data_IF_043601891869
#
_entry.id   IF_043601891869
#
_cell.length_a   1.000
_cell.length_b   1.000
_cell.length_c   1.000
_cell.angle_alpha   90.00
_cell.angle_beta   90.00
_cell.angle_gamma   90.00
#
_symmetry.space_group_name_H-M   'P 1'
#
loop_
_entity.id
_entity.type
_entity.pdbx_description
1 polymer ?
#
# COMPACT_ATOMS: atom_id res chain seq x y z
N UNK A 1 12.46 -13.71 1.67
CA UNK A 1 11.57 -12.57 2.68
C UNK A 1 11.59 -12.03 3.82
N UNK A 2 11.67 -10.86 4.62
CA UNK A 2 11.95 -10.38 6.25
C UNK A 2 10.74 -9.92 6.35
N UNK A 3 10.37 -10.03 7.35
CA UNK A 3 8.56 -9.78 7.93
C UNK A 3 9.26 -10.12 9.94
N UNK A 4 8.53 -9.09 10.06
CA UNK A 4 8.82 -9.15 11.71
C UNK A 4 7.22 -9.39 12.35
N UNK A 5 6.26 -9.82 11.54
CA UNK A 5 4.88 -10.50 11.96
C UNK A 5 4.27 -9.67 12.71
N UNK A 6 4.89 -8.00 13.10
CA UNK A 6 3.93 -7.34 13.78
C UNK A 6 1.97 -7.30 13.15
N UNK A 7 2.32 -6.98 12.19
CA UNK A 7 0.11 -7.17 11.46
C UNK A 7 0.22 -8.04 10.41
N UNK A 8 1.16 -9.38 10.65
CA UNK A 8 0.61 -10.26 9.69
C UNK A 8 1.04 -11.44 10.14
N UNK A 9 0.45 -12.90 8.91
CA UNK A 9 0.54 -14.24 9.76
C UNK A 9 1.49 -14.93 8.71
N UNK A 10 2.45 -16.05 9.57
CA UNK A 10 3.37 -16.84 8.59
C UNK A 10 2.53 -18.06 8.28
N UNK A 11 1.44 -18.14 8.10
CA UNK A 11 0.18 -19.10 7.29
C UNK A 11 0.02 -18.41 6.16
N UNK A 12 0.65 -17.04 5.85
CA UNK A 12 0.62 -16.83 4.37
C UNK A 12 1.54 -17.71 3.57
N UNK A 13 2.03 -18.29 3.90
CA UNK A 13 3.21 -18.85 3.25
C UNK A 13 2.66 -20.02 2.36
N UNK A 14 1.66 -20.45 3.44
CA UNK A 14 1.19 -21.95 2.75
C UNK A 14 0.24 -21.75 1.78
N UNK A 15 -0.36 -20.40 1.59
CA UNK A 15 -0.93 -19.70 0.65
C UNK A 15 -0.42 -19.53 -0.54
N UNK A 16 1.20 -18.77 -0.14
CA UNK A 16 1.71 -18.65 -1.16
C UNK A 16 1.79 -19.51 -2.59
N UNK A 17 2.40 -21.12 -2.05
CA UNK A 17 2.85 -22.07 -2.06
C UNK A 17 1.62 -23.07 -2.79
N UNK A 18 0.27 -23.02 -2.05
CA UNK A 18 -0.99 -23.70 -2.87
C UNK A 18 -0.95 -22.49 -3.76
N UNK A 19 -0.80 -21.03 -4.37
CA UNK A 19 -0.93 -20.76 -5.22
C UNK A 19 -0.11 -20.73 -6.54
N UNK A 20 1.75 -21.06 -6.25
CA UNK A 20 2.68 -20.62 -7.19
C UNK A 20 3.52 -22.17 -7.44
N UNK A 21 3.06 -22.89 -5.74
CA UNK A 21 3.96 -24.13 -6.22
C UNK A 21 5.69 -23.83 -5.22
N UNK A 22 5.41 -22.60 -5.30
CA UNK A 22 7.24 -22.31 -3.95
C UNK A 22 6.62 -21.42 -2.90
N UNK A 23 7.66 -21.49 -1.88
CA UNK A 23 7.14 -21.46 -0.66
C UNK A 23 8.39 -20.28 -0.45
N UNK A 24 8.49 -18.93 -0.73
CA UNK A 24 9.74 -18.01 0.10
C UNK A 24 9.88 -18.14 1.12
N UNK A 25 11.09 -18.13 1.57
CA UNK A 25 11.73 -18.10 2.87
C UNK A 25 11.56 -17.23 3.74
N UNK A 26 11.71 -17.10 4.78
CA UNK A 26 10.72 -16.16 5.54
C UNK A 26 11.71 -15.84 7.05
N UNK A 27 12.65 -15.12 7.11
CA UNK A 27 13.12 -14.70 8.08
C UNK A 27 12.19 -13.83 8.88
N UNK A 28 12.07 -14.29 9.95
CA UNK A 28 10.90 -13.95 10.70
C UNK A 28 12.05 -12.12 11.94
N UNK A 29 12.10 -11.36 11.54
CA UNK A 29 12.39 -9.91 11.87
C UNK A 29 12.66 -8.81 11.83
N UNK A 30 12.96 -7.99 12.26
CA UNK A 30 12.87 -6.47 11.97
C UNK A 30 13.61 -6.16 11.10
N UNK A 31 13.38 -5.09 10.48
CA UNK A 31 14.38 -4.12 9.46
C UNK A 31 15.15 -3.57 9.94
N UNK A 32 14.85 -3.29 11.45
CA UNK A 32 15.94 -1.78 12.63
C UNK A 32 17.34 -3.57 12.73
N UNK A 33 17.22 -4.71 12.52
CA UNK A 33 18.04 -5.47 12.50
C UNK A 33 18.93 -5.19 11.84
N UNK A 34 19.94 -4.51 12.18
CA UNK A 34 21.24 -4.51 10.81
C UNK A 34 22.27 -5.92 10.83
N UNK A 35 22.43 -6.65 11.92
CA UNK A 35 23.13 -7.78 12.02
C UNK A 35 22.30 -8.61 11.49
N UNK A 36 21.06 -8.81 11.35
CA UNK A 36 20.12 -9.73 10.59
C UNK A 36 20.21 -9.49 9.11
N UNK A 37 19.99 -8.12 8.71
CA UNK A 37 19.99 -7.80 6.95
C UNK A 37 21.13 -8.30 6.99
N UNK A 38 22.68 -7.78 7.32
CA UNK A 38 23.65 -8.41 6.93
C UNK A 38 23.81 -9.94 6.74
N UNK A 39 23.12 -10.87 7.45
CA UNK A 39 23.19 -12.16 7.60
C UNK A 39 22.59 -12.57 6.05
N UNK A 40 21.05 -11.97 6.26
CA UNK A 40 20.94 -12.28 4.74
C UNK A 40 21.05 -12.22 3.29
N UNK A 41 21.56 -10.81 3.32
CA UNK A 41 22.22 -10.27 2.14
C UNK A 41 23.72 -11.43 1.87
N UNK A 42 24.61 -11.63 3.00
CA UNK A 42 25.23 -12.52 2.74
C UNK A 42 25.02 -14.34 2.16
N UNK A 43 23.81 -14.82 2.69
CA UNK A 43 23.59 -15.70 2.14
C UNK A 43 22.66 -16.03 1.30
N UNK A 44 22.14 -14.79 0.49
CA UNK A 44 21.47 -14.55 -0.74
C UNK A 44 21.82 -14.14 -1.58
N UNK A 45 22.28 -14.48 -2.77
CA UNK A 45 22.41 -13.48 -4.24
C UNK A 45 21.60 -12.25 -4.31
N UNK A 46 21.08 -11.51 -3.58
CA UNK A 46 20.25 -10.71 -3.93
C UNK A 46 20.88 -9.73 -4.94
N UNK A 47 19.72 -9.09 -5.99
CA UNK A 47 20.09 -8.19 -6.96
C UNK A 47 19.06 -6.94 -6.86
N UNK A 48 18.03 -7.24 -6.07
CA UNK A 48 16.92 -6.03 -6.10
C UNK A 48 16.43 -5.78 -4.67
N UNK A 49 15.74 -4.85 -3.86
CA UNK A 49 15.26 -5.21 -2.69
C UNK A 49 13.55 -4.22 -2.96
N UNK A 50 12.36 -5.08 -2.90
CA UNK A 50 11.05 -4.58 -2.62
C UNK A 50 10.92 -4.01 -1.49
N UNK A 51 10.87 -2.74 -1.06
CA UNK A 51 10.48 -2.76 0.79
C UNK A 51 9.06 -2.01 0.63
N UNK A 52 8.70 -2.56 1.03
CA UNK A 52 6.74 -2.88 1.92
C UNK A 52 7.10 -2.53 3.22
N UNK A 53 8.32 -3.00 4.22
CA UNK A 53 8.33 -3.05 5.42
C UNK A 53 7.86 -1.36 6.00
N UNK A 54 6.96 -1.21 6.66
CA UNK A 54 6.45 -0.09 7.25
C UNK A 54 4.97 0.49 8.05
N UNK A 55 5.04 1.09 9.25
CA UNK A 55 3.77 1.31 10.08
C UNK A 55 2.55 1.78 8.99
N UNK A 56 1.79 1.82 8.34
CA UNK A 56 0.36 2.52 7.67
C UNK A 56 -0.25 3.17 8.02
N UNK A 57 -1.14 2.82 8.92
CA UNK A 57 -1.81 3.38 9.63
C UNK A 57 -2.48 5.17 9.76
N UNK A 58 -2.87 5.75 9.40
CA UNK A 58 -2.43 7.28 9.35
C UNK A 58 -3.00 7.83 10.53
N UNK A 59 -4.25 7.54 11.14
CA UNK A 59 -4.71 7.60 12.63
C UNK A 59 -3.96 7.35 13.52
N UNK A 60 -3.42 5.78 13.25
CA UNK A 60 -2.07 5.69 14.56
C UNK A 60 -0.97 6.48 14.86
N UNK A 61 -0.82 6.95 13.65
CA UNK A 61 0.25 7.64 13.06
C UNK A 61 0.34 9.09 14.35
N UNK A 62 -0.54 9.30 14.21
CA UNK A 62 -0.93 10.79 15.59
C UNK A 62 -0.59 10.69 16.42
N UNK A 63 -1.11 9.51 16.80
CA UNK A 63 -0.76 9.27 18.71
C UNK A 63 0.42 8.61 19.31
N UNK A 64 1.19 7.83 17.76
CA UNK A 64 2.28 7.11 18.21
C UNK A 64 3.65 7.26 16.65
N UNK A 65 3.70 9.04 16.82
CA UNK A 65 4.88 9.34 15.62
C UNK A 65 6.27 8.75 15.95
N UNK A 66 6.32 8.89 17.11
CA UNK A 66 7.84 8.14 16.97
C UNK A 66 7.75 6.85 16.45
N UNK A 67 7.25 5.82 16.90
CA UNK A 67 7.33 4.83 16.22
C UNK A 67 7.19 4.50 15.13
N UNK A 68 6.53 5.66 14.53
CA UNK A 68 6.16 5.62 12.81
C UNK A 68 7.38 5.88 12.26
N UNK A 69 8.37 7.37 12.97
CA UNK A 69 9.77 7.74 12.47
C UNK A 69 10.81 6.21 12.49
N UNK A 70 11.10 5.81 13.97
CA UNK A 70 11.76 4.97 14.53
C UNK A 70 11.56 3.52 13.41
N UNK A 71 10.60 3.39 13.12
CA UNK A 71 9.90 2.01 12.00
C UNK A 71 9.89 2.28 10.81
N UNK A 72 9.75 3.19 10.38
CA UNK A 72 9.68 3.90 8.78
C UNK A 72 10.90 4.43 7.96
N UNK A 73 11.44 5.07 8.78
CA UNK A 73 12.71 5.88 8.79
C UNK A 73 14.04 5.67 8.75
N UNK A 74 14.07 5.02 10.11
CA UNK A 74 15.15 4.73 10.92
C UNK A 74 15.08 3.11 10.02
N UNK A 75 14.12 2.19 10.17
CA UNK A 75 14.51 1.11 9.73
C UNK A 75 14.67 0.97 7.96
N UNK A 76 14.05 1.89 7.32
CA UNK A 76 14.74 2.64 5.97
C UNK A 76 16.23 2.42 6.05
N UNK A 77 16.95 3.89 6.70
CA UNK A 77 18.35 4.38 6.76
C UNK A 77 19.41 2.59 7.17
N UNK A 78 18.53 2.08 8.05
CA UNK A 78 19.35 0.56 8.74
C UNK A 78 19.91 -0.51 6.99
N UNK A 79 18.58 -0.72 6.08
CA UNK A 79 18.34 -1.21 5.49
C UNK A 79 19.12 -0.67 3.84
N UNK A 80 19.24 0.52 3.86
CA UNK A 80 20.01 1.36 2.79
C UNK A 80 21.12 0.97 3.31
N UNK A 81 22.37 0.95 4.70
CA UNK A 81 23.48 0.68 4.95
C UNK A 81 23.74 -0.80 4.64
N UNK A 82 22.99 -1.50 4.86
CA UNK A 82 23.03 -3.30 4.65
C UNK A 82 23.49 -3.35 3.58
N UNK A 83 22.12 -2.81 2.61
CA UNK A 83 21.85 -2.69 1.18
C UNK A 83 23.56 -2.14 0.21
N UNK A 84 24.01 -0.92 0.94
CA UNK A 84 25.31 -0.40 0.84
C UNK A 84 26.51 -1.56 0.59
N UNK A 85 26.34 -1.94 1.51
CA UNK A 85 27.39 -3.01 2.35
C UNK A 85 27.48 -4.13 1.46
N UNK A 86 26.32 -4.34 1.58
CA UNK A 86 26.10 -5.58 0.30
C UNK A 86 26.33 -5.22 -0.97
N UNK A 87 26.72 -4.19 -1.68
CA UNK A 87 26.97 -3.73 -3.08
C UNK A 87 25.22 -4.10 -3.76
N UNK A 88 24.47 -4.15 -3.39
CA UNK A 88 22.77 -4.19 -4.23
C UNK A 88 22.42 -2.89 -3.50
N UNK A 89 22.04 -2.21 -5.14
CA UNK A 89 21.79 -0.78 -5.41
C UNK A 89 20.26 -0.68 -6.42
N UNK A 90 19.63 -1.76 -5.97
CA UNK A 90 18.52 -1.74 -6.62
C UNK A 90 17.27 -1.92 -5.78
N UNK A 91 16.36 -0.90 -5.26
CA UNK A 91 15.18 -0.55 -4.47
C UNK A 91 14.14 -0.09 -4.78
N UNK A 92 13.09 -0.69 -4.60
CA UNK A 92 11.52 -0.45 -5.11
C UNK A 92 10.95 -0.03 -3.39
N UNK A 93 10.62 1.43 -3.62
CA UNK A 93 10.02 1.73 -2.33
C UNK A 93 8.43 2.11 -2.30
N UNK A 94 7.59 1.39 -1.96
CA UNK A 94 6.65 1.64 -1.47
C UNK A 94 6.26 2.84 -0.47
N UNK A 95 5.75 3.96 -1.40
CA UNK A 95 5.73 5.17 -0.97
C UNK A 95 4.12 5.63 -1.08
N UNK A 96 3.61 6.76 -0.89
CA UNK A 96 1.99 7.16 -0.78
C UNK A 96 1.86 8.19 -1.58
N UNK A 97 0.99 8.51 -2.13
CA UNK A 97 0.01 9.48 -2.13
C UNK A 97 -0.05 10.51 -1.17
N UNK A 98 -0.18 10.46 -0.26
CA UNK A 98 -0.04 11.27 1.34
C UNK A 98 1.12 12.22 1.15
N UNK A 99 1.97 12.22 0.20
CA UNK A 99 3.33 12.71 0.14
C UNK A 99 2.73 14.00 -0.26
N UNK A 100 1.93 13.68 -1.28
CA UNK A 100 1.18 15.26 -1.80
C UNK A 100 0.93 16.33 -0.96
N UNK A 101 0.21 15.94 -0.13
CA UNK A 101 -0.74 16.52 1.02
C UNK A 101 -1.76 16.90 -0.06
N UNK A 102 -2.63 18.52 0.42
CA UNK A 102 -3.41 18.86 -0.28
C UNK A 102 -3.46 19.63 -1.24
N UNK A 103 -3.47 19.08 -2.74
CA UNK A 103 -3.45 19.51 -3.81
C UNK A 103 -4.37 20.13 -4.52
N UNK A 104 -4.22 21.53 -5.33
CA UNK A 104 -5.54 22.03 -5.33
C UNK A 104 -6.24 21.83 -6.91
N UNK A 105 -5.09 21.06 -7.38
CA UNK A 105 -5.53 20.05 -8.69
C UNK A 105 -5.33 18.66 -8.80
N UNK A 106 -6.86 17.78 -9.08
CA UNK A 106 -6.61 16.62 -9.43
C UNK A 106 -7.01 16.36 -11.12
N UNK A 107 -6.30 15.35 -11.82
CA UNK A 107 -5.69 14.29 -10.93
C UNK A 107 -4.60 14.55 -10.75
N UNK A 108 -3.61 14.14 -9.30
CA UNK A 108 -2.35 13.77 -9.29
C UNK A 108 -1.42 13.36 -9.67
N UNK A 109 -0.19 14.20 -10.46
CA UNK A 109 1.01 14.00 -11.14
C UNK A 109 2.08 13.98 -10.45
N UNK A 110 2.75 13.62 -10.82
CA UNK A 110 4.58 13.19 -10.19
C UNK A 110 5.01 14.24 -10.11
N UNK A 111 4.91 15.34 -10.82
CA UNK A 111 5.97 16.85 -11.22
C UNK A 111 5.18 17.51 -9.83
N UNK A 112 3.73 17.21 -9.27
CA UNK A 112 3.17 17.81 -8.13
C UNK A 112 4.09 18.49 -7.16
N UNK A 113 4.11 19.60 -6.05
CA UNK A 113 5.17 19.41 -5.38
C UNK A 113 4.75 18.57 -3.78
N UNK A 114 5.49 17.91 -3.38
CA UNK A 114 5.10 17.22 -1.88
C UNK A 114 5.93 18.24 -1.05
N UNK A 115 5.53 18.17 0.35
CA UNK A 115 6.12 18.73 1.36
C UNK A 115 5.33 19.27 2.32
N UNK A 116 3.40 18.52 2.40
CA UNK A 116 2.69 19.04 3.53
C UNK A 116 1.82 17.96 3.70
N UNK A 117 2.32 16.67 4.06
CA UNK A 117 1.89 15.35 4.69
C UNK A 117 0.94 16.25 5.81
N UNK A 118 -0.33 15.86 5.74
CA UNK A 118 -1.65 15.83 6.93
C UNK A 118 -1.19 14.90 8.25
N UNK A 119 0.10 14.28 8.08
CA UNK A 119 0.17 12.93 9.17
C UNK A 119 1.70 12.45 8.94
N UNK A 120 1.98 12.00 10.82
CA UNK A 120 3.11 11.41 10.95
C UNK A 120 3.97 10.21 9.71
N UNK A 121 2.82 9.21 9.51
CA UNK A 121 2.91 8.45 8.42
C UNK A 121 3.09 8.90 7.06
N UNK A 122 2.20 10.05 5.93
CA UNK A 122 2.82 10.64 4.82
C UNK A 122 4.08 11.28 5.65
N UNK A 123 4.09 12.06 6.43
CA UNK A 123 5.51 12.64 6.44
C UNK A 123 6.83 11.41 6.63
N UNK A 124 6.66 10.82 7.37
CA UNK A 124 8.05 9.53 7.00
C UNK A 124 8.32 8.73 5.71
N UNK A 125 7.15 9.06 4.81
CA UNK A 125 6.90 8.41 3.66
C UNK A 125 7.98 9.29 2.82
N UNK A 126 7.63 10.59 3.01
CA UNK A 126 8.09 11.71 2.29
C UNK A 126 9.61 11.84 2.55
N UNK A 127 9.62 12.00 3.71
CA UNK A 127 11.44 11.72 4.98
C UNK A 127 11.96 10.52 3.41
N UNK A 128 11.64 9.50 3.63
CA UNK A 128 12.36 8.24 2.73
C UNK A 128 12.56 9.11 1.54
N UNK A 129 11.58 9.13 0.58
CA UNK A 129 11.79 9.91 -0.15
C UNK A 129 12.84 10.60 -0.85
N UNK A 130 13.03 11.79 -0.11
CA UNK A 130 14.10 12.10 0.17
C UNK A 130 15.20 11.85 0.17
N UNK A 131 15.40 10.77 1.39
CA UNK A 131 16.77 10.41 1.92
C UNK A 131 17.13 9.44 0.64
N UNK A 132 16.45 8.75 -0.17
CA UNK A 132 16.65 7.96 -1.16
C UNK A 132 17.02 8.93 -2.44
N UNK A 133 16.84 9.72 -2.89
CA UNK A 133 17.27 11.07 -3.86
C UNK A 133 18.15 11.80 -3.56
N UNK A 134 19.15 11.80 -1.94
CA UNK A 134 19.98 12.43 -1.49
C UNK A 134 20.98 10.71 -1.41
N UNK A 135 20.83 9.68 -1.28
CA UNK A 135 21.81 8.26 -1.28
C UNK A 135 22.06 8.20 -2.60
N UNK A 136 21.02 8.41 -3.76
CA UNK A 136 21.39 8.24 -5.22
C UNK A 136 22.25 9.44 -6.03
N UNK A 137 21.67 10.79 -5.39
CA UNK A 137 22.83 12.08 -5.34
C UNK A 137 24.35 11.71 -5.13
N UNK A 138 24.72 11.07 -3.92
CA UNK A 138 25.76 11.07 -3.58
C UNK A 138 26.76 9.91 -3.97
N UNK A 139 25.66 8.78 -4.40
CA UNK A 139 26.32 7.31 -5.35
C UNK A 139 25.60 7.27 -6.69
N UNK A 140 25.51 7.80 -7.56
CA UNK A 140 24.93 7.44 -8.98
C UNK A 140 24.50 5.98 -9.23
N UNK A 141 25.05 5.23 -9.09
CA UNK A 141 24.96 4.06 -9.26
C UNK A 141 23.53 3.35 -8.76
N UNK A 142 22.80 3.79 -7.84
CA UNK A 142 21.74 3.76 -7.48
C UNK A 142 20.39 3.64 -8.59
N UNK A 143 19.76 2.44 -8.34
CA UNK A 143 18.62 2.59 -9.26
C UNK A 143 17.36 2.56 -8.03
N UNK A 144 17.06 3.98 -8.06
CA UNK A 144 15.58 3.78 -6.66
C UNK A 144 14.23 4.64 -7.46
N UNK A 145 13.43 2.98 -7.41
CA UNK A 145 12.27 3.80 -7.73
C UNK A 145 10.83 3.59 -6.57
N UNK A 146 10.58 4.74 -6.81
CA UNK A 146 9.29 5.21 -5.65
C UNK A 146 8.36 4.92 -6.33
N UNK A 147 7.30 4.19 -5.88
CA UNK A 147 5.95 3.69 -6.44
C UNK A 147 4.86 4.99 -5.37
N UNK A 148 4.05 5.53 -5.92
CA UNK A 148 3.35 6.49 -4.77
C UNK A 148 1.94 5.58 -4.75
N UNK A 149 1.60 4.96 -3.74
CA UNK A 149 0.19 4.28 -3.93
C UNK A 149 -1.27 5.34 -3.82
N UNK A 150 -2.19 4.70 -4.10
CA UNK A 150 -3.04 5.70 -3.87
C UNK A 150 -3.90 4.22 -2.80
N UNK A 151 -5.39 3.84 -3.39
CA UNK A 151 -5.92 2.93 -1.85
C UNK A 151 -5.91 1.62 -2.30
N UNK A 152 -4.93 0.50 -1.97
CA UNK A 152 -4.73 -0.54 -2.65
C UNK A 152 -5.98 -1.25 -1.93
N UNK A 153 -7.03 -2.10 -3.06
CA UNK A 153 -7.98 -3.07 -2.22
C UNK A 153 -8.09 -4.48 -2.57
N UNK A 154 -9.03 -4.91 -2.64
CA UNK A 154 -9.46 -6.17 -3.54
C UNK A 154 -8.17 -7.41 -2.64
N UNK A 155 -8.13 -8.50 -3.46
CA UNK A 155 -7.66 -9.79 -2.76
C UNK A 155 -7.67 -10.90 -4.25
N UNK A 156 -6.33 -11.84 -4.02
CA UNK A 156 -6.32 -12.57 -4.68
C UNK A 156 -7.54 -13.42 -5.46
N UNK A 157 -7.98 -13.72 -6.89
CA UNK A 157 -9.24 -13.81 -7.07
C UNK A 157 -9.36 -15.38 -6.97
N UNK A 158 -8.21 -16.09 -6.36
CA UNK A 158 -8.12 -17.42 -5.83
C UNK A 158 -9.14 -17.65 -4.45
N UNK A 159 -9.59 -16.31 -3.87
CA UNK A 159 -9.99 -16.24 -2.93
C UNK A 159 -9.14 -16.71 -1.55
N UNK A 160 -7.97 -17.11 -2.01
CA UNK A 160 -6.93 -17.74 -1.07
C UNK A 160 -5.91 -16.71 0.37
N UNK A 161 -5.71 -15.55 -0.80
CA UNK A 161 -5.48 -14.66 -0.02
C UNK A 161 -5.67 -12.99 -0.26
N UNK A 162 -6.04 -12.45 1.16
CA UNK A 162 -6.29 -11.47 1.16
C UNK A 162 -6.03 -10.77 2.31
N UNK A 163 -6.46 -9.49 2.61
CA UNK A 163 -6.05 -8.67 3.96
C UNK A 163 -7.16 -9.20 5.07
N UNK A 164 -5.87 -9.08 5.88
CA UNK A 164 -6.45 -10.06 7.11
C UNK A 164 -5.47 -9.06 8.56
N UNK A 165 -5.63 -7.39 8.86
CA UNK A 165 -5.51 -6.62 9.77
C UNK A 165 -5.51 -7.09 10.91
N UNK A 166 -4.41 -7.07 11.93
CA UNK A 166 -4.81 -7.59 13.24
C UNK A 166 -5.72 -6.35 13.91
N UNK A 167 -6.92 -6.60 14.68
CA UNK A 167 -7.44 -5.51 15.83
C UNK A 167 -8.42 -4.88 14.69
N UNK A 168 -9.02 -3.42 14.79
CA UNK A 168 -10.23 -3.02 14.21
C UNK A 168 -9.08 -2.08 12.76
N UNK A 169 -9.81 -2.49 11.26
CA UNK A 169 -9.68 -2.23 10.65
C UNK A 169 -9.33 -0.70 9.80
N UNK A 170 -8.05 -0.26 9.75
CA UNK A 170 -8.27 0.94 9.34
C UNK A 170 -8.74 1.96 7.98
N UNK A 171 -8.98 0.88 6.99
CA UNK A 171 -8.70 0.78 5.72
C UNK A 171 -10.54 0.54 5.25
N UNK A 172 -10.97 1.39 4.44
CA UNK A 172 -12.63 1.15 3.95
C UNK A 172 -12.90 -0.31 3.79
N UNK A 173 -12.36 -0.70 2.84
CA UNK A 173 -12.91 -2.13 2.15
C UNK A 173 -12.62 -3.57 3.11
N UNK A 174 -11.44 -3.44 4.02
CA UNK A 174 -11.84 -4.40 5.21
C UNK A 174 -12.92 -4.57 6.21
N UNK A 175 -12.77 -2.99 6.39
CA UNK A 175 -14.25 -2.79 7.37
C UNK A 175 -15.37 -3.00 6.71
N UNK A 176 -15.81 -3.04 5.84
CA UNK A 176 -17.01 -3.20 4.73
C UNK A 176 -17.02 -5.08 4.54
N UNK A 177 -15.86 -5.51 4.90
CA UNK A 177 -15.93 -7.19 4.62
C UNK A 177 -16.26 -7.57 5.81
N UNK A 178 -15.37 -6.91 7.00
CA UNK A 178 -15.86 -7.22 8.28
C UNK A 178 -17.58 -7.20 8.38
N UNK A 179 -18.21 -6.04 8.19
CA UNK A 179 -19.63 -5.66 8.44
C UNK A 179 -20.01 -7.01 7.27
N UNK A 180 -19.84 -6.94 6.03
CA UNK A 180 -20.39 -8.32 4.92
C UNK A 180 -20.66 -9.73 5.77
N UNK A 181 -19.29 -10.25 6.85
CA UNK A 181 -19.30 -11.34 7.53
C UNK A 181 -19.96 -11.29 8.84
N UNK A 182 -20.74 -10.21 9.28
CA UNK A 182 -21.25 -9.58 10.40
C UNK A 182 -20.38 -9.76 11.71
N UNK A 183 -18.61 -9.60 11.98
CA UNK A 183 -17.82 -9.13 12.87
C UNK A 183 -18.43 -8.39 13.45
N UNK A 184 -19.05 -6.63 12.53
CA UNK A 184 -19.05 -5.83 12.45
C UNK A 184 -21.16 -5.73 12.05
N UNK A 185 -21.40 -4.42 13.24
CA UNK A 185 -22.73 -4.70 13.28
C UNK A 185 -23.10 -3.33 12.00
N UNK A 186 -22.29 -2.45 11.81
CA UNK A 186 -21.95 -1.47 10.59
C UNK A 186 -21.14 -0.45 10.54
N UNK A 187 -20.88 0.13 9.09
CA UNK A 187 -20.05 1.04 8.94
C UNK A 187 -20.39 2.44 9.10
N UNK A 188 -19.31 2.68 9.61
CA UNK A 188 -19.44 4.53 10.02
C UNK A 188 -18.30 4.98 8.71
N UNK A 189 -19.59 5.99 7.77
CA UNK A 189 -18.86 7.03 6.93
C UNK A 189 -18.63 8.16 7.47
N UNK A 190 -17.57 8.46 7.36
CA UNK A 190 -17.32 10.03 7.89
C UNK A 190 -17.38 11.04 6.85
N UNK A 191 -18.25 12.24 7.20
CA UNK A 191 -18.58 13.19 6.64
C UNK A 191 -19.57 12.70 5.25
N UNK A 192 -20.98 13.70 4.87
CA UNK A 192 -21.64 13.28 3.76
C UNK A 192 -21.78 14.78 3.25
N UNK A 193 -21.30 15.90 3.53
CA UNK A 193 -21.55 17.17 3.28
C UNK A 193 -19.83 17.51 2.29
N UNK A 194 -19.61 16.72 1.60
CA UNK A 194 -18.31 17.07 1.11
C UNK A 194 -18.61 17.55 -0.22
N UNK A 195 -17.95 18.80 -1.51
CA UNK A 195 -18.49 18.81 -2.25
C UNK A 195 -18.05 17.92 -3.68
N UNK A 196 -18.88 16.49 -3.54
CA UNK A 196 -18.84 15.75 -4.37
C UNK A 196 -20.49 14.98 -4.39
N UNK A 197 -20.21 13.79 -5.88
CA UNK A 197 -21.75 13.76 -6.31
C UNK A 197 -22.37 13.12 -5.41
N UNK A 198 -22.16 12.23 -4.13
CA UNK A 198 -23.09 12.43 -3.22
C UNK A 198 -22.75 12.73 -1.80
N UNK A 199 -21.88 13.47 -2.15
CA UNK A 199 -21.52 14.51 -0.35
C UNK A 199 -20.46 13.14 0.06
N UNK A 200 -20.11 12.23 0.05
CA UNK A 200 -18.83 11.58 0.20
C UNK A 200 -17.40 11.49 -0.08
N UNK A 201 -16.90 11.33 0.48
CA UNK A 201 -15.60 11.24 0.10
C UNK A 201 -14.64 10.16 -0.84
N UNK A 202 -14.27 11.15 -1.79
CA UNK A 202 -13.56 10.30 -3.28
C UNK A 202 -12.07 10.20 -3.31
N UNK A 203 -12.09 8.76 -3.96
CA UNK A 203 -10.80 8.32 -3.74
C UNK A 203 -10.54 7.19 -4.97
N UNK A 204 -9.17 7.52 -5.39
CA UNK A 204 -8.59 6.22 -6.07
C UNK A 204 -8.40 5.15 -5.35
N UNK A 205 -8.86 4.01 -5.86
CA UNK A 205 -8.90 2.98 -5.50
C UNK A 205 -8.36 1.56 -6.70
N UNK A 206 -7.12 1.01 -5.91
CA UNK A 206 -6.69 -0.22 -7.17
C UNK A 206 -6.42 -0.83 -6.56
N UNK A 207 -6.93 -2.45 -7.77
CA UNK A 207 -7.10 -3.88 -7.49
C UNK A 207 -5.18 -4.15 -6.84
N UNK A 208 -4.95 -4.51 -5.62
CA UNK A 208 -4.22 -5.29 -5.02
C UNK A 208 -3.33 -6.45 -5.71
N UNK A 209 -3.76 -6.66 -7.07
CA UNK A 209 -3.18 -7.78 -7.78
C UNK A 209 -2.37 -6.73 -8.93
N UNK A 210 -3.43 -5.71 -9.24
CA UNK A 210 -2.44 -4.48 -10.61
C UNK A 210 -1.33 -3.72 -9.69
N UNK A 211 -1.47 -3.49 -8.42
CA UNK A 211 -0.58 -2.89 -7.51
C UNK A 211 0.39 -3.85 -7.72
N UNK A 212 0.75 -5.15 -7.59
CA UNK A 212 1.59 -5.94 -7.64
C UNK A 212 2.38 -6.13 -8.95
N UNK A 213 1.07 -6.25 -9.80
CA UNK A 213 1.83 -5.96 -11.56
C UNK A 213 2.65 -4.67 -11.78
N UNK A 214 2.29 -3.76 -10.98
CA UNK A 214 3.15 -2.70 -11.32
C UNK A 214 4.67 -2.64 -10.29
N UNK A 215 4.82 -3.60 -9.51
CA UNK A 215 6.12 -3.32 -8.59
C UNK A 215 6.93 -4.62 -10.36
N UNK A 216 6.24 -5.54 -10.45
CA UNK A 216 6.61 -6.15 -11.40
C UNK A 216 7.38 -5.29 -12.62
N UNK A 217 6.28 -4.63 -13.33
CA UNK A 217 6.89 -4.02 -14.56
C UNK A 217 7.67 -2.72 -14.18
N UNK A 218 8.35 -2.07 -12.83
CA UNK A 218 9.06 -1.39 -12.44
C UNK A 218 9.94 -2.08 -12.32
N UNK A 219 10.49 -3.41 -11.76
CA UNK A 219 11.69 -4.12 -11.57
C UNK A 219 11.96 -4.56 -12.89
N UNK A 220 11.08 -5.21 -13.72
CA UNK A 220 11.80 -5.61 -15.14
C UNK A 220 12.13 -4.55 -16.34
N UNK A 221 11.18 -3.11 -16.14
CA UNK A 221 11.93 -2.37 -16.73
C UNK A 221 12.75 -1.51 -16.39
N UNK A 222 12.98 -1.29 -15.44
CA UNK A 222 14.64 -0.06 -14.59
C UNK A 222 15.42 -0.87 -13.81
N UNK A 223 15.54 -2.06 -13.80
CA UNK A 223 16.65 -2.97 -13.48
C UNK A 223 17.86 -2.95 -14.26
N UNK A 224 18.98 -2.33 -13.43
CA UNK A 224 20.33 -1.92 -14.13
C UNK A 224 19.82 0.02 -14.83
N UNK A 225 18.95 0.48 -14.53
CA UNK A 225 18.86 1.90 -14.95
C UNK A 225 18.89 2.79 -13.75
N UNK A 226 20.56 3.24 -13.42
CA UNK A 226 20.48 4.02 -12.18
C UNK A 226 19.75 5.43 -12.43
N UNK A 227 19.13 5.83 -11.30
CA UNK A 227 18.63 7.30 -11.08
C UNK A 227 17.43 6.85 -10.26
N UNK A 228 16.77 8.34 -10.08
CA UNK A 228 15.27 8.16 -9.02
C UNK A 228 14.09 8.02 -10.14
N UNK A 229 12.96 7.00 -10.40
CA UNK A 229 12.12 6.62 -10.95
C UNK A 229 10.55 6.87 -9.76
N UNK A 230 10.13 7.78 -9.89
CA UNK A 230 8.54 7.80 -9.35
C UNK A 230 7.33 7.64 -10.38
N UNK A 231 6.65 7.17 -9.52
CA UNK A 231 5.50 6.54 -10.19
C UNK A 231 3.97 6.91 -9.23
N UNK A 232 2.90 6.95 -10.05
CA UNK A 232 1.81 6.92 -9.31
C UNK A 232 1.45 5.70 -10.03
N UNK A 233 0.81 4.88 -8.78
CA UNK A 233 0.29 3.64 -9.36
C UNK A 233 -1.13 3.91 -8.80
N UNK A 234 -2.41 3.63 -9.11
CA UNK A 234 -3.34 4.34 -8.97
C UNK A 234 -4.80 4.10 -10.10
N UNK A 235 -5.81 3.63 -10.10
CA UNK A 235 -6.53 3.41 -11.11
C UNK A 235 -7.08 4.80 -12.11
N UNK A 236 -6.11 5.60 -11.72
CA UNK A 236 -6.79 7.20 -12.81
C UNK A 236 -8.35 7.58 -12.49
N UNK A 237 -8.78 6.97 -11.53
CA UNK A 237 -10.39 7.04 -11.55
C UNK A 237 -10.97 7.18 -10.00
N UNK A 238 -11.73 8.44 -9.74
CA UNK A 238 -11.98 8.12 -8.32
C UNK A 238 -13.31 7.59 -7.92
N UNK A 239 -13.48 7.18 -6.82
CA UNK A 239 -14.77 6.41 -6.32
C UNK A 239 -15.58 6.94 -4.93
N UNK A 240 -16.67 7.51 -4.65
CA UNK A 240 -16.87 7.87 -3.46
C UNK A 240 -17.00 6.38 -2.79
N UNK A 241 -17.35 6.97 -1.27
CA UNK A 241 -17.50 5.94 -0.36
C UNK A 241 -18.96 4.78 -0.67
N UNK A 242 -19.86 5.72 -0.71
CA UNK A 242 -21.13 5.22 -0.58
C UNK A 242 -21.08 3.83 -2.45
N UNK A 243 -20.49 4.06 -3.55
CA UNK A 243 -20.02 4.06 -4.17
C UNK A 243 -19.53 2.24 -4.49
N UNK A 244 -18.55 2.71 -3.45
CA UNK A 244 -17.86 0.92 -2.70
C UNK A 244 -18.58 0.53 -1.86
N UNK A 245 -19.27 0.86 -1.32
CA UNK A 245 -20.30 0.28 -0.39
C UNK A 245 -21.55 -0.32 -1.39
N UNK A 246 -21.74 0.35 -2.38
CA UNK A 246 -22.94 -0.23 -3.76
C UNK A 246 -22.15 -1.38 -4.21
N UNK A 247 -21.00 -1.34 -4.65
CA UNK A 247 -20.24 -2.57 -5.03
C UNK A 247 -19.78 -3.43 -4.34
N UNK A 248 -19.84 -3.25 -3.02
CA UNK A 248 -19.15 -4.72 -2.38
C UNK A 248 -20.73 -5.26 -1.48
N UNK A 249 -22.05 -4.15 -1.62
CA UNK A 249 -23.40 -4.59 -1.38
C UNK A 249 -23.91 -5.97 -2.58
N UNK A 250 -23.33 -5.74 -3.79
CA UNK A 250 -23.68 -6.10 -4.96
C UNK A 250 -22.39 -7.58 -4.85
N UNK A 251 -21.67 -7.67 -4.53
CA UNK A 251 -20.73 -8.70 -4.40
C UNK A 251 -21.12 -9.95 -3.65
N UNK A 252 -21.94 -8.87 -2.31
CA UNK A 252 -22.01 -10.03 -1.32
C UNK A 252 -23.40 -10.31 -1.08
N UNK A 253 -24.26 -9.68 -2.08
CA UNK A 253 -25.67 -10.06 -2.43
C UNK A 253 -26.66 -9.80 -1.34
N UNK A 254 -26.13 -8.72 -0.39
CA UNK A 254 -27.30 -8.31 0.78
C UNK A 254 -26.73 -6.57 0.62
N UNK A 255 -27.76 -5.81 1.13
CA UNK A 255 -27.31 -4.65 1.90
C UNK A 255 -26.45 -4.76 2.89
N UNK A 256 -25.79 -3.54 2.81
CA UNK A 256 -24.64 -2.95 3.84
C UNK A 256 -25.10 -2.22 4.97
N UNK A 257 -25.09 -2.37 6.18
CA UNK A 257 -25.84 -1.51 7.46
C UNK A 257 -24.27 -0.18 7.34
N UNK A 258 -24.86 0.55 6.89
CA UNK A 258 -23.91 2.38 7.25
C UNK A 258 -24.93 3.42 7.99
N UNK A 259 -23.65 4.05 9.11
CA UNK A 259 -24.65 5.15 9.18
C UNK A 259 -23.45 6.53 9.26
N UNK A 260 -24.05 7.98 8.96
CA UNK A 260 -22.73 8.64 9.30
C UNK A 260 -22.23 9.11 10.22
N UNK A 261 -21.10 9.44 10.32
CA UNK A 261 -20.33 9.97 11.59
C UNK A 261 -19.48 11.26 10.53
N UNK A 262 -19.48 12.42 11.48
CA UNK A 262 -18.78 13.24 11.54
C UNK A 262 -17.67 13.20 10.66
N UNK A 263 -17.35 14.28 10.15
CA UNK A 263 -16.11 14.42 9.47
C UNK A 263 -14.68 14.08 9.87
N UNK A 264 -13.27 13.29 9.66
CA UNK A 264 -12.40 13.26 10.06
C UNK A 264 -11.19 14.80 10.00
N UNK A 265 -10.88 14.96 11.03
CA UNK A 265 -9.57 15.73 10.63
C UNK A 265 -8.80 16.19 9.96
N UNK A 266 -8.72 16.55 8.24
CA UNK A 266 -7.59 16.59 7.62
C UNK A 266 -7.76 15.55 6.51
N UNK A 267 -9.35 14.79 5.99
CA UNK A 267 -9.96 14.32 5.04
C UNK A 267 -10.17 15.27 4.04
N UNK A 268 -9.73 15.16 2.68
CA UNK A 268 -9.74 15.73 1.77
C UNK A 268 -10.86 15.18 0.80
N UNK A 269 -11.99 16.11 0.00
CA UNK A 269 -13.20 15.64 -0.88
C UNK A 269 -12.51 14.97 -1.73
N UNK A 270 -11.61 15.20 -2.20
CA UNK A 270 -11.42 13.80 -3.73
C UNK A 270 -10.00 13.79 -4.04
N UNK A 271 -9.19 12.70 -4.43
CA UNK A 271 -8.07 12.63 -5.04
C UNK A 271 -7.94 11.70 -5.58
N UNK A 272 -7.17 11.33 -6.57
CA UNK A 272 -7.07 10.22 -8.21
C UNK A 272 -5.57 10.25 -8.62
N UNK A 273 -5.06 9.80 -8.78
CA UNK A 273 -4.07 9.49 -9.93
C UNK A 273 -4.20 9.99 -11.09
N UNK A 274 -3.06 10.52 -11.27
CA UNK A 274 -2.70 10.15 -12.80
C UNK A 274 -1.64 9.26 -12.77
N UNK A 275 -2.02 8.11 -13.80
CA UNK A 275 -0.94 6.99 -14.19
C UNK A 275 -0.81 6.63 -15.60
N UNK A 276 -0.50 7.76 -16.02
CA UNK A 276 0.22 8.14 -17.82
C UNK A 276 1.65 7.91 -17.55
N UNK A 277 2.02 8.44 -16.52
CA UNK A 277 3.66 7.82 -16.77
C UNK A 277 3.96 6.34 -16.34
N UNK A 278 3.46 6.06 -15.74
CA UNK A 278 3.91 4.38 -15.74
C UNK A 278 3.56 3.68 -16.80
N UNK A 279 2.01 3.78 -17.15
CA UNK A 279 2.00 3.78 -18.87
C UNK A 279 2.54 3.64 -19.95
N UNK A 280 3.10 4.73 -20.33
CA UNK A 280 4.01 5.56 -20.66
C UNK A 280 5.55 4.28 -20.66
N UNK A 281 6.38 4.50 -19.53
CA UNK A 281 7.39 4.60 -19.24
C UNK A 281 7.62 2.60 -18.66
N UNK A 282 6.27 2.14 -17.77
CA UNK A 282 6.56 0.65 -17.58
C UNK A 282 6.13 0.04 -18.20
N UNK A 283 5.09 0.13 -19.25
CA UNK A 283 4.26 -0.46 -19.74
C UNK A 283 3.10 -0.95 -18.93
N UNK A 284 2.71 -0.37 -17.85
CA UNK A 284 1.99 -1.03 -16.86
C UNK A 284 0.60 -0.14 -16.90
N UNK A 285 -0.89 -0.65 -16.92
CA UNK A 285 -2.57 -0.55 -16.75
C UNK A 285 -2.81 -0.91 -16.10
N UNK A 286 -3.78 -0.27 -15.24
CA UNK A 286 -4.70 -1.32 -14.37
C UNK A 286 -5.67 -2.39 -15.23
N UNK A 287 -6.11 -3.25 -15.19
CA UNK A 287 -7.12 -3.71 -15.59
C UNK A 287 -8.55 -4.18 -14.99
N UNK A 288 -8.40 -4.04 -13.38
CA UNK A 288 -9.42 -4.48 -12.75
C UNK A 288 -10.22 -3.23 -12.10
N UNK A 289 -11.82 -3.38 -12.45
CA UNK A 289 -12.87 -2.51 -11.91
C UNK A 289 -12.70 -2.34 -10.19
N UNK A 290 -13.92 -1.42 -10.25
CA UNK A 290 -14.14 -1.70 -8.31
C UNK A 290 -15.29 -2.66 -8.26
N UNK A 291 -15.91 -4.04 -9.29
CA UNK A 291 -16.89 -4.68 -9.10
C UNK A 291 -15.93 -6.00 -8.68
N UNK A 292 -14.84 -5.83 -9.31
CA UNK A 292 -13.83 -7.09 -9.11
C UNK A 292 -13.29 -6.91 -8.29
N UNK A 293 -12.53 -5.43 -7.42
CA UNK A 293 -12.01 -5.54 -6.19
C UNK A 293 -13.02 -5.15 -5.05
N UNK A 294 -14.72 -5.20 -5.12
CA UNK A 294 -15.40 -5.95 -4.04
C UNK A 294 -15.30 -7.21 -4.21
N UNK A 295 -15.81 -7.83 -5.43
CA UNK A 295 -15.79 -9.72 -5.31
C UNK A 295 -14.79 -10.49 -5.24
N UNK A 296 -13.07 -9.96 -5.17
CA UNK A 296 -12.14 -10.67 -4.56
C UNK A 296 -12.13 -11.12 -3.48
N UNK A 297 -12.26 -9.48 -2.70
CA UNK A 297 -12.48 -9.14 -1.23
C UNK A 297 -13.76 -9.79 -0.84
N UNK A 298 -14.46 -9.96 -1.34
CA UNK A 298 -15.76 -10.97 -0.84
C UNK A 298 -15.61 -12.54 -0.56
N UNK A 299 -14.98 -12.55 -1.97
CA UNK A 299 -14.56 -14.23 -2.19
C UNK A 299 -13.66 -14.70 -1.19
N UNK A 300 -12.50 -13.70 -0.79
CA UNK A 300 -11.53 -13.96 0.42
C UNK A 300 -12.07 -13.91 1.65
N UNK A 301 -13.10 -13.20 1.84
CA UNK A 301 -13.66 -12.67 3.29
C UNK A 301 -14.63 -13.43 3.98
N UNK A 302 -15.13 -13.95 2.92
CA UNK A 302 -16.41 -15.35 2.92
C UNK A 302 -15.55 -16.52 3.41
N UNK A 303 -14.85 -16.77 2.85
CA UNK A 303 -14.16 -17.94 2.92
C UNK A 303 -13.14 -18.03 4.34
N UNK A 304 -12.72 -16.96 4.74
CA UNK A 304 -11.99 -16.41 5.65
C UNK A 304 -12.37 -15.56 6.84
N UNK A 305 -13.62 -16.38 7.41
CA UNK A 305 -14.63 -15.29 8.39
C UNK A 305 -13.85 -14.47 9.27
N UNK A 306 -13.26 -14.88 9.71
CA UNK A 306 -12.28 -14.73 10.99
C UNK A 306 -10.72 -14.42 10.68
N UNK A 307 -10.37 -14.18 9.16
CA UNK A 307 -8.95 -14.36 8.15
C UNK A 307 -8.39 -15.14 8.67
N UNK A 308 -6.55 -15.27 7.92
CA UNK A 308 -6.01 -16.33 8.48
C UNK A 308 -5.65 -17.28 9.40
N UNK A 309 -6.15 -18.31 9.50
CA UNK A 309 -5.93 -19.23 10.82
C UNK A 309 -4.47 -18.85 11.38
N UNK A 310 -4.21 -19.04 12.61
CA UNK A 310 -3.11 -18.65 13.34
C UNK A 310 -1.91 -19.55 13.27
#
# INVERSE_FOLDING_TARGET
>A
MLDNLCNSKSSVLARIHSLTGYTPELYAGDIRDRTLLDSIFAAHPIHAVIHFAGLKAVGESVNRPLEYYNNNVFGTLVLLEAMRAAQVKNLIFSSSATVYGDQPQIPYVESFPTGSPSSPYGRSKLMVEQILQDVQLADPQWNMTILRYFNPVGAHPSGLMGEDPQGIPNNLMPFIAQVAVGRRESLAIFGNGYPTPDGTGVRDYIHVVDLADGHVAAMKTLHGKPGVHIFNLGAGVGHSVLQVVAAFSKACGKPLAYHFAPRREGDLPAYWADATKAAEQLGWRVSRSLDEMAADTWHWQSKNPQGYPD
#
